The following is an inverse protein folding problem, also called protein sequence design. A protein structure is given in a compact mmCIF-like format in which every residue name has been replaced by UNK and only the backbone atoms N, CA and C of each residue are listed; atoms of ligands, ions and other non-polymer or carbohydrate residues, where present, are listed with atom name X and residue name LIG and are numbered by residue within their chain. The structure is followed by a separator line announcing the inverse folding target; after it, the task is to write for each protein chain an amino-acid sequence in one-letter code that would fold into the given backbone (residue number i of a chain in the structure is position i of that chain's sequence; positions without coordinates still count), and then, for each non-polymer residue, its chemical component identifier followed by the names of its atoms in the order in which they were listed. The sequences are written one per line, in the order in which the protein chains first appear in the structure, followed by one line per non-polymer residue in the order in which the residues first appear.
data_IF_623555392141
#
_entry.id   IF_623555392141
#
_cell.length_a   1.000
_cell.length_b   1.000
_cell.length_c   1.000
_cell.angle_alpha   90.00
_cell.angle_beta   90.00
_cell.angle_gamma   90.00
#
_symmetry.space_group_name_H-M   'P 1'
#
loop_
_entity.id
_entity.type
_entity.pdbx_description
1 polymer ?
#
# COMPACT_ATOMS: atom_id res chain seq x y z
N UNK A 1 -19.42 -18.67 -4.22
CA UNK A 1 -18.05 -17.87 -3.87
C UNK A 1 -17.38 -16.40 -4.46
N UNK A 2 -18.37 -15.24 -3.68
CA UNK A 2 -17.49 -14.04 -4.42
C UNK A 2 -16.15 -13.75 -3.56
N UNK A 3 -15.51 -14.03 -4.34
CA UNK A 3 -13.71 -13.83 -3.93
C UNK A 3 -14.00 -12.37 -3.20
N UNK A 4 -13.14 -12.45 -2.43
CA UNK A 4 -13.03 -11.61 -1.45
C UNK A 4 -11.69 -10.27 -1.70
N UNK A 5 -11.80 -9.67 -2.93
CA UNK A 5 -11.32 -8.80 -3.35
C UNK A 5 -11.46 -7.56 -2.93
N UNK A 6 -10.06 -7.55 -1.65
CA UNK A 6 -10.47 -6.10 -1.39
C UNK A 6 -10.25 -4.77 -2.08
N UNK A 7 -11.47 -4.97 -1.92
CA UNK A 7 -11.69 -3.09 -2.18
C UNK A 7 -11.16 -2.12 -1.42
N UNK A 8 -10.31 -1.22 -1.71
CA UNK A 8 -9.59 -0.60 -1.35
C UNK A 8 -10.81 1.02 -0.80
N UNK A 9 -11.91 0.60 -0.20
CA UNK A 9 -12.48 1.67 -0.36
C UNK A 9 -11.73 2.82 0.82
N UNK A 10 -11.45 4.23 0.18
CA UNK A 10 -10.27 4.51 0.99
C UNK A 10 -11.08 6.25 1.84
N UNK A 11 -12.48 6.36 0.66
CA UNK A 11 -13.08 7.15 1.42
C UNK A 11 -13.96 7.19 2.69
N UNK A 12 -14.23 7.85 3.27
CA UNK A 12 -14.60 7.46 4.66
C UNK A 12 -16.30 7.85 4.53
N UNK A 13 -16.65 8.57 3.27
CA UNK A 13 -18.72 8.39 3.10
C UNK A 13 -18.55 7.27 3.03
N UNK A 14 -17.95 6.46 1.57
CA UNK A 14 -18.39 4.61 1.17
C UNK A 14 -17.98 4.20 2.65
N UNK A 15 -17.56 4.16 3.51
CA UNK A 15 -17.16 3.27 4.11
C UNK A 15 -18.56 3.63 5.24
N UNK A 16 -19.35 4.98 5.70
CA UNK A 16 -20.71 5.14 5.82
C UNK A 16 -21.42 4.50 5.36
N UNK A 17 -21.91 4.49 3.81
CA UNK A 17 -22.52 4.15 3.44
C UNK A 17 -22.70 2.37 3.16
N UNK A 18 -21.26 1.38 3.16
CA UNK A 18 -20.96 0.64 3.30
C UNK A 18 -21.40 -0.29 4.72
N UNK A 19 -21.30 0.13 5.82
CA UNK A 19 -21.98 -0.09 7.14
C UNK A 19 -23.32 0.34 6.90
N UNK A 20 -24.15 1.36 6.72
CA UNK A 20 -25.38 1.47 6.65
C UNK A 20 -25.87 0.46 5.35
N UNK A 21 -25.41 0.15 4.47
CA UNK A 21 -25.96 -0.91 3.51
C UNK A 21 -25.92 -2.53 3.98
N UNK A 22 -24.92 -2.86 4.87
CA UNK A 22 -24.60 -4.27 5.60
C UNK A 22 -25.96 -4.22 6.68
N UNK A 23 -26.31 -3.22 7.26
CA UNK A 23 -27.66 -2.73 8.26
C UNK A 23 -28.41 -3.12 7.21
N UNK A 24 -28.31 -2.42 6.62
CA UNK A 24 -30.19 -2.66 5.87
C UNK A 24 -30.42 -4.23 5.23
N UNK A 25 -28.97 -5.21 5.01
CA UNK A 25 -29.63 -6.54 4.91
C UNK A 25 -30.11 -7.29 6.00
N UNK A 26 -30.11 -7.33 7.12
CA UNK A 26 -30.11 -7.55 8.46
C UNK A 26 -29.37 -7.96 9.38
N UNK A 27 -27.76 -8.36 8.94
CA UNK A 27 -27.22 -9.22 9.01
C UNK A 27 -26.13 -8.66 9.89
N UNK A 28 -26.36 -8.42 11.04
CA UNK A 28 -25.56 -7.75 12.53
C UNK A 28 -24.04 -8.51 12.32
N UNK A 29 -23.67 -9.41 12.20
CA UNK A 29 -22.78 -10.08 12.16
C UNK A 29 -22.06 -9.50 11.36
N UNK A 30 -22.25 -9.38 10.00
CA UNK A 30 -21.34 -8.72 9.13
C UNK A 30 -21.73 -7.00 9.00
N UNK A 31 -22.54 -6.41 9.43
CA UNK A 31 -22.37 -4.84 9.73
C UNK A 31 -21.51 -4.95 10.97
N UNK A 32 -21.07 -5.45 12.28
CA UNK A 32 -20.14 -5.14 13.05
C UNK A 32 -18.87 -5.25 12.53
N UNK A 33 -18.86 -6.55 11.20
CA UNK A 33 -17.46 -6.76 10.97
C UNK A 33 -16.84 -5.59 10.04
N UNK A 34 -18.37 -5.22 9.07
CA UNK A 34 -17.70 -3.90 8.79
C UNK A 34 -17.53 -2.99 9.46
N UNK A 35 -18.02 -2.67 10.28
CA UNK A 35 -17.62 -1.47 10.90
C UNK A 35 -16.43 -1.68 11.49
N UNK A 36 -15.68 -2.22 12.20
CA UNK A 36 -14.30 -2.59 12.87
C UNK A 36 -13.59 -2.63 11.18
N UNK A 37 -14.20 -3.06 10.04
CA UNK A 37 -13.06 -2.95 9.09
C UNK A 37 -12.83 -1.45 8.78
N UNK A 38 -13.90 -0.76 8.97
CA UNK A 38 -14.02 0.84 8.60
C UNK A 38 -13.41 1.55 9.70
N UNK A 39 -13.19 1.18 10.68
CA UNK A 39 -12.52 2.05 11.87
C UNK A 39 -11.03 1.56 12.07
N UNK A 40 -11.12 0.97 11.92
CA UNK A 40 -9.31 0.37 11.22
C UNK A 40 -8.61 0.85 9.70
N UNK A 41 -9.10 1.11 8.86
CA UNK A 41 -9.04 1.82 7.56
C UNK A 41 -8.64 3.28 8.00
N UNK A 42 -10.06 4.25 8.53
CA UNK A 42 -10.46 4.89 8.53
C UNK A 42 -11.12 6.16 9.80
N UNK A 43 -10.95 5.01 10.71
CA UNK A 43 -11.63 5.64 12.26
C UNK A 43 -10.35 6.82 12.85
N UNK A 44 -9.00 6.43 12.27
CA UNK A 44 -7.88 7.69 12.84
C UNK A 44 -7.73 8.98 11.71
N UNK A 45 -8.54 9.01 10.74
CA UNK A 45 -8.86 10.08 9.89
C UNK A 45 -9.45 11.44 11.02
N UNK A 46 -8.21 12.29 10.54
CA UNK A 46 -8.50 13.50 11.75
C UNK A 46 -9.81 14.07 11.48
N UNK A 47 -9.97 14.56 10.02
CA UNK A 47 -10.84 15.56 9.62
C UNK A 47 -12.51 14.84 9.65
N UNK A 48 -12.23 13.70 9.20
CA UNK A 48 -13.64 13.13 8.58
C UNK A 48 -13.55 11.14 9.87
N UNK A 49 -13.37 11.14 9.97
CA UNK A 49 -12.87 10.29 10.89
C UNK A 49 -14.36 9.61 11.87
N UNK A 50 -14.89 10.95 12.36
CA UNK A 50 -15.90 11.26 13.02
C UNK A 50 -17.32 10.44 12.61
N UNK A 51 -17.80 10.57 11.49
CA UNK A 51 -18.81 9.96 10.89
C UNK A 51 -18.72 8.33 10.94
N UNK A 52 -17.68 7.82 10.47
CA UNK A 52 -17.43 6.30 10.79
C UNK A 52 -18.09 6.05 12.40
N UNK A 53 -16.85 6.37 13.50
CA UNK A 53 -17.20 6.04 15.03
C UNK A 53 -18.88 6.61 15.36
N UNK A 54 -19.63 7.56 15.06
CA UNK A 54 -21.22 7.82 14.95
C UNK A 54 -21.97 6.98 14.40
N UNK A 55 -21.68 6.41 13.36
CA UNK A 55 -22.42 5.47 12.64
C UNK A 55 -22.39 4.35 12.77
N UNK A 56 -21.06 3.74 13.88
CA UNK A 56 -21.02 2.34 14.59
C UNK A 56 -21.73 2.32 15.61
N UNK A 57 -21.45 3.84 16.30
CA UNK A 57 -22.07 3.73 17.85
C UNK A 57 -23.41 3.64 17.78
N UNK A 58 -23.98 4.44 16.48
CA UNK A 58 -25.28 4.35 16.15
C UNK A 58 -25.65 2.58 16.13
N UNK A 59 -24.88 2.49 15.09
CA UNK A 59 -24.91 1.14 14.91
C UNK A 59 -25.44 -0.01 16.59
N UNK A 60 -24.72 0.10 17.22
CA UNK A 60 -24.56 -0.53 18.35
C UNK A 60 -25.75 -0.18 19.74
N UNK A 61 -26.11 1.34 19.63
CA UNK A 61 -26.91 2.19 20.71
C UNK A 61 -28.19 1.36 19.97
N UNK A 62 -28.62 1.29 18.86
CA UNK A 62 -29.68 0.82 18.16
C UNK A 62 -30.27 -0.22 18.32
N UNK A 63 -29.55 -1.43 18.64
CA UNK A 63 -29.61 -2.98 18.82
C UNK A 63 -29.66 -2.68 20.64
N UNK A 64 -28.90 -1.82 21.23
CA UNK A 64 -29.04 -1.99 22.58
C UNK A 64 -30.80 -0.80 23.21
N UNK A 65 -30.82 -0.35 22.54
CA UNK A 65 -32.45 0.17 22.40
C UNK A 65 -33.30 -0.76 22.20
N UNK A 66 -33.32 -1.89 21.49
CA UNK A 66 -34.07 -3.02 21.03
C UNK A 66 -34.08 -3.85 21.63
N UNK A 67 -33.58 -4.11 22.89
CA UNK A 67 -33.03 -4.80 23.60
C UNK A 67 -33.71 -4.52 24.99
N UNK A 68 -33.83 -3.32 25.29
CA UNK A 68 -34.38 -2.91 26.29
C UNK A 68 -35.97 -2.72 26.19
N UNK A 69 -36.52 -4.32 26.60
CA UNK A 69 -37.72 -4.03 26.71
C UNK A 69 -38.37 -3.58 27.84
N UNK A 70 -39.46 -2.41 27.69
CA UNK A 70 -40.07 -2.04 28.72
C UNK A 70 -41.31 -2.44 29.31
N UNK A 71 -41.33 -2.91 30.44
CA UNK A 71 -42.86 -3.70 30.80
C UNK A 71 -42.61 -5.32 31.20
N UNK A 72 -41.50 -6.22 31.06
CA UNK A 72 -41.19 -7.81 31.16
C UNK A 72 -40.54 -8.34 32.09
N UNK A 73 -40.60 -9.33 32.36
CA UNK A 73 -39.60 -9.87 33.33
C UNK A 73 -38.65 -10.22 32.26
N UNK A 74 -37.40 -9.81 32.27
CA UNK A 74 -36.03 -10.36 31.49
C UNK A 74 -35.92 -11.58 31.88
N UNK A 75 -35.62 -12.46 31.08
CA UNK A 75 -34.89 -14.07 31.38
C UNK A 75 -33.48 -13.30 31.75
N UNK A 76 -32.68 -14.17 32.00
CA UNK A 76 -31.52 -14.35 32.72
C UNK A 76 -30.87 -14.28 31.95
N UNK A 77 -31.26 -14.95 30.09
CA UNK A 77 -30.11 -14.27 29.01
C UNK A 77 -30.15 -12.93 28.51
N UNK A 78 -31.66 -12.82 28.34
CA UNK A 78 -32.01 -11.70 27.87
C UNK A 78 -31.26 -10.23 28.64
N UNK A 79 -30.99 -10.70 30.07
CA UNK A 79 -29.87 -9.73 30.84
C UNK A 79 -28.69 -9.64 30.39
N UNK A 80 -28.12 -10.87 30.00
CA UNK A 80 -26.64 -11.40 29.76
C UNK A 80 -26.79 -10.49 28.25
N UNK A 81 -27.27 -10.76 27.59
CA UNK A 81 -27.34 -10.09 25.99
C UNK A 81 -27.49 -8.26 26.25
N UNK A 82 -27.85 -7.82 27.31
CA UNK A 82 -28.12 -6.40 27.36
C UNK A 82 -26.61 -5.94 27.90
N UNK A 83 -26.17 -6.68 28.77
CA UNK A 83 -24.84 -6.53 29.27
C UNK A 83 -24.04 -6.71 28.43
N UNK A 84 -23.83 -7.57 27.43
CA UNK A 84 -22.75 -7.55 26.52
C UNK A 84 -22.82 -6.49 25.64
N UNK A 85 -23.87 -6.22 25.26
CA UNK A 85 -24.26 -4.84 24.35
C UNK A 85 -23.65 -3.46 24.88
N UNK A 86 -24.13 -3.28 26.27
CA UNK A 86 -23.69 -2.14 26.76
C UNK A 86 -21.91 -2.20 26.71
N UNK A 87 -21.19 -2.88 27.43
CA UNK A 87 -19.93 -3.07 27.35
C UNK A 87 -19.21 -3.09 25.87
N UNK A 88 -20.39 -3.66 25.32
CA UNK A 88 -19.52 -3.08 23.49
C UNK A 88 -19.81 -1.49 22.80
N UNK A 89 -20.58 -0.86 23.50
CA UNK A 89 -20.96 0.69 23.22
C UNK A 89 -19.86 1.66 24.17
N UNK A 90 -19.85 0.69 25.48
CA UNK A 90 -18.40 1.49 26.41
C UNK A 90 -17.67 1.22 25.95
N UNK A 91 -17.05 -0.07 25.13
CA UNK A 91 -15.75 0.00 24.59
C UNK A 91 -15.54 0.59 23.36
N UNK A 92 -16.52 1.06 23.03
CA UNK A 92 -16.63 2.36 21.60
C UNK A 92 -16.17 3.21 22.22
N UNK A 93 -16.81 3.81 23.12
CA UNK A 93 -16.78 5.08 23.48
C UNK A 93 -15.04 5.14 24.15
N UNK A 94 -14.81 4.49 24.91
CA UNK A 94 -13.28 4.45 25.52
C UNK A 94 -12.65 4.72 24.04
N UNK A 95 -12.32 4.11 23.42
CA UNK A 95 -11.50 3.81 21.92
C UNK A 95 -11.77 4.65 21.23
N UNK A 96 -12.94 5.66 20.56
CA UNK A 96 -12.93 6.93 19.74
C UNK A 96 -12.48 8.27 20.88
N UNK A 97 -12.86 8.19 22.72
CA UNK A 97 -11.86 9.05 23.50
C UNK A 97 -10.26 8.92 22.91
N UNK A 98 -9.98 8.04 22.50
CA UNK A 98 -8.13 7.90 22.37
C UNK A 98 -7.68 8.24 20.88
N UNK A 99 -8.91 9.17 20.16
CA UNK A 99 -8.72 9.08 18.91
C UNK A 99 -8.84 10.55 18.62
N UNK A 100 -7.98 11.72 17.99
CA UNK A 100 -7.69 13.05 17.68
C UNK A 100 -8.52 12.92 16.81
N UNK A 101 -9.87 13.72 16.80
CA UNK A 101 -10.96 14.30 15.61
C UNK A 101 -11.39 15.49 15.45
N UNK A 102 -11.66 15.97 14.29
CA UNK A 102 -12.04 17.45 14.25
C UNK A 102 -13.56 17.28 14.39
N UNK A 103 -14.49 18.22 14.94
CA UNK A 103 -15.67 17.93 15.45
C UNK A 103 -16.12 17.02 16.42
N UNK A 104 -15.08 16.44 17.28
CA UNK A 104 -15.64 15.75 18.42
C UNK A 104 -15.68 16.39 19.59
N UNK A 105 -16.42 16.64 19.93
CA UNK A 105 -16.53 17.77 20.96
C UNK A 105 -16.45 16.76 22.44
N UNK A 106 -15.42 17.18 23.24
CA UNK A 106 -15.01 16.60 24.25
C UNK A 106 -16.29 16.24 25.30
N UNK A 107 -16.96 17.33 25.50
CA UNK A 107 -17.70 17.68 26.81
C UNK A 107 -19.63 16.70 26.32
N UNK A 108 -20.05 16.97 24.84
CA UNK A 108 -20.27 15.97 24.71
C UNK A 108 -20.32 14.41 24.59
N UNK A 109 -19.36 13.91 24.35
CA UNK A 109 -19.21 12.78 24.41
C UNK A 109 -18.42 11.91 25.91
N UNK A 110 -18.24 12.81 27.04
CA UNK A 110 -18.43 12.52 27.98
C UNK A 110 -19.86 12.35 28.60
N UNK A 111 -20.69 13.33 28.18
CA UNK A 111 -22.15 13.68 28.38
C UNK A 111 -22.64 11.84 28.50
N UNK A 112 -22.73 11.84 26.90
CA UNK A 112 -23.01 10.56 26.11
C UNK A 112 -22.93 9.47 26.46
N UNK A 113 -21.13 9.47 27.37
CA UNK A 113 -21.09 8.40 27.63
C UNK A 113 -21.45 7.93 29.07
N UNK A 114 -21.40 9.25 30.38
CA UNK A 114 -22.26 8.93 31.41
C UNK A 114 -23.73 8.21 31.77
N UNK A 115 -24.60 8.23 30.45
CA UNK A 115 -25.76 7.19 30.11
C UNK A 115 -25.58 6.19 29.91
N UNK A 116 -24.21 5.60 29.90
CA UNK A 116 -23.84 4.06 29.41
C UNK A 116 -23.11 4.02 30.32
N UNK A 117 -22.79 4.50 31.58
CA UNK A 117 -21.71 3.94 32.51
C UNK A 117 -22.56 4.67 33.68
N UNK A 118 -23.81 4.66 33.83
CA UNK A 118 -24.26 4.76 35.08
C UNK A 118 -24.25 6.57 35.83
N UNK A 119 -23.74 7.18 35.00
CA UNK A 119 -23.17 8.60 35.83
C UNK A 119 -21.86 8.57 35.78
N UNK A 120 -20.74 7.49 36.21
CA UNK A 120 -19.99 7.96 36.67
C UNK A 120 -18.96 7.01 35.51
N UNK A 121 -18.92 8.35 34.77
CA UNK A 121 -17.60 7.90 33.13
C UNK A 121 -16.09 7.86 34.80
N UNK A 122 -15.41 6.74 34.03
CA UNK A 122 -13.84 6.37 34.60
C UNK A 122 -13.24 7.69 34.16
N UNK A 123 -12.52 8.28 35.73
CA UNK A 123 -11.57 9.18 35.48
C UNK A 123 -10.25 9.32 34.25
N UNK A 124 -10.09 7.97 34.48
CA UNK A 124 -8.67 7.28 33.47
C UNK A 124 -9.23 8.25 31.83
N UNK A 125 -10.69 7.61 31.06
CA UNK A 125 -10.99 8.00 30.22
C UNK A 125 -11.12 9.67 30.18
N UNK A 126 -11.38 10.10 30.97
CA UNK A 126 -11.40 11.58 31.26
C UNK A 126 -9.77 12.25 30.93
N UNK A 127 -8.76 11.55 31.76
CA UNK A 127 -7.59 11.81 31.34
C UNK A 127 -6.84 11.79 30.02
N UNK A 128 -7.09 10.33 29.13
CA UNK A 128 -6.92 10.11 27.93
C UNK A 128 -7.89 10.97 27.16
N UNK A 129 -9.00 11.47 27.28
CA UNK A 129 -10.09 12.51 26.08
C UNK A 129 -8.83 13.52 26.63
N UNK A 130 -8.29 14.29 28.05
CA UNK A 130 -7.48 15.69 28.01
C UNK A 130 -6.44 15.13 27.22
N UNK A 131 -5.44 14.42 26.89
CA UNK A 131 -4.26 13.87 26.24
C UNK A 131 -4.65 13.99 24.77
N UNK A 132 -6.05 13.35 24.26
CA UNK A 132 -6.38 13.39 23.22
C UNK A 132 -6.59 15.13 22.42
N UNK A 133 -7.54 15.51 23.38
CA UNK A 133 -7.81 16.91 22.60
C UNK A 133 -6.33 17.48 22.81
N UNK A 134 -5.19 17.69 23.24
CA UNK A 134 -3.82 18.11 23.18
C UNK A 134 -3.65 17.66 22.15
N UNK A 135 -3.27 16.51 21.34
CA UNK A 135 -2.82 15.54 20.23
C UNK A 135 -3.57 16.63 18.92
N UNK A 136 -5.03 16.86 19.41
CA UNK A 136 -5.39 17.19 18.33
C UNK A 136 -5.79 18.57 17.94
N UNK A 137 -5.28 19.28 18.89
CA UNK A 137 -4.61 20.47 18.47
C UNK A 137 -3.25 20.90 18.14
N UNK A 138 -2.30 19.65 17.97
CA UNK A 138 -1.03 19.73 17.78
C UNK A 138 -1.46 19.63 16.29
N UNK A 139 -3.00 19.04 15.80
CA UNK A 139 -3.11 18.92 14.34
C UNK A 139 -3.54 19.52 13.65
N UNK A 140 -4.36 20.31 14.40
CA UNK A 140 -5.12 21.66 13.77
C UNK A 140 -5.00 22.71 12.91
N UNK A 141 -3.60 23.01 12.84
CA UNK A 141 -3.03 23.66 12.05
C UNK A 141 -2.50 23.27 10.75
N UNK A 142 -2.04 22.19 10.53
CA UNK A 142 -1.54 21.11 9.31
C UNK A 142 -3.20 20.95 8.86
N UNK A 143 -4.75 20.75 9.56
CA UNK A 143 -5.84 20.42 9.17
C UNK A 143 -6.11 21.62 8.00
N UNK A 144 -5.68 22.57 8.91
CA UNK A 144 -6.16 24.22 8.53
C UNK A 144 -5.46 24.70 7.47
N UNK A 145 -4.45 24.13 7.08
CA UNK A 145 -3.31 24.15 6.27
C UNK A 145 -4.20 23.19 4.88
N UNK A 146 -4.11 22.15 5.03
CA UNK A 146 -4.50 21.23 3.96
C UNK A 146 -6.38 21.79 3.49
N UNK A 147 -7.01 22.68 4.75
CA UNK A 147 -8.44 23.06 3.69
C UNK A 147 -8.59 24.22 3.05
N UNK A 148 -7.09 25.03 3.50
CA UNK A 148 -6.75 26.48 2.87
C UNK A 148 -6.16 26.24 1.90
N UNK A 149 -5.65 25.52 1.20
CA UNK A 149 -4.55 24.68 0.24
C UNK A 149 -5.42 25.45 -0.93
N UNK A 150 -5.11 26.15 -2.11
CA UNK A 150 -5.67 27.00 -3.22
C UNK A 150 -5.62 25.75 -4.42
N UNK A 151 -4.46 25.09 -4.49
CA UNK A 151 -4.40 24.41 -5.85
C UNK A 151 -3.78 23.15 -5.07
N UNK A 152 -3.14 21.90 -5.86
CA UNK A 152 -3.23 20.38 -5.61
C UNK A 152 -1.69 20.70 -5.22
N UNK A 153 -0.85 22.04 -5.45
CA UNK A 153 0.71 21.56 -5.24
C UNK A 153 0.41 22.01 -3.96
N UNK A 154 0.22 23.41 -3.58
CA UNK A 154 0.25 23.54 -2.38
C UNK A 154 -0.73 22.17 -1.38
N UNK A 155 -1.44 21.99 -1.42
CA UNK A 155 -2.04 20.87 -0.57
C UNK A 155 -1.09 19.41 -0.23
N UNK A 156 -0.27 19.08 -1.61
CA UNK A 156 0.38 18.30 -1.49
C UNK A 156 1.72 18.81 -0.38
N UNK A 157 2.40 19.26 -0.40
CA UNK A 157 3.70 20.20 0.39
C UNK A 157 3.04 20.08 1.43
N UNK A 158 1.55 20.64 1.80
CA UNK A 158 0.57 20.74 3.10
C UNK A 158 0.55 19.32 3.61
N UNK A 159 0.84 18.00 2.72
CA UNK A 159 0.60 16.69 2.96
C UNK A 159 2.17 16.61 3.62
N UNK A 160 2.99 16.70 3.04
CA UNK A 160 4.49 16.21 2.85
C UNK A 160 4.89 17.03 4.66
N UNK A 161 4.26 18.29 5.03
CA UNK A 161 4.78 18.58 6.27
C UNK A 161 3.86 18.29 7.25
N UNK A 162 2.61 18.08 7.18
CA UNK A 162 2.27 16.96 8.30
C UNK A 162 2.74 15.28 8.19
N UNK A 163 3.15 14.64 7.18
CA UNK A 163 3.75 13.59 7.61
C UNK A 163 4.90 13.84 8.14
N UNK A 164 6.03 14.67 7.88
CA UNK A 164 6.70 15.54 8.42
C UNK A 164 7.25 15.01 9.82
N UNK A 165 6.18 15.95 10.36
CA UNK A 165 5.80 15.87 11.74
C UNK A 165 5.39 15.00 12.14
N UNK A 166 4.64 14.34 12.10
CA UNK A 166 3.80 13.05 12.50
C UNK A 166 4.93 11.92 12.51
N UNK A 167 6.06 11.57 11.53
CA UNK A 167 6.77 10.89 11.72
C UNK A 167 7.76 11.23 13.03
N UNK A 168 7.73 12.41 13.47
CA UNK A 168 8.38 12.50 14.72
C UNK A 168 7.98 12.80 16.09
N UNK A 169 6.62 12.65 15.59
CA UNK A 169 5.94 13.31 17.13
C UNK A 169 4.85 12.01 17.44
N UNK A 170 4.81 11.46 16.49
CA UNK A 170 3.12 10.04 16.62
C UNK A 170 3.59 8.83 16.03
N UNK A 171 2.75 7.86 16.01
CA UNK A 171 2.81 6.29 15.61
C UNK A 171 2.59 6.04 14.25
N UNK A 172 3.25 5.07 13.63
CA UNK A 172 3.10 4.66 12.24
C UNK A 172 1.74 4.47 11.80
N UNK A 173 0.80 3.89 12.45
CA UNK A 173 -0.43 4.09 11.70
C UNK A 173 -0.87 5.21 11.64
N UNK A 174 -0.57 6.40 12.36
CA UNK A 174 -1.34 8.17 12.26
C UNK A 174 0.02 8.50 11.09
N UNK A 175 0.68 8.14 10.95
CA UNK A 175 1.76 8.62 9.23
C UNK A 175 1.11 7.39 7.90
N UNK A 176 0.66 6.41 8.15
CA UNK A 176 0.12 5.29 7.20
C UNK A 176 -1.46 6.22 7.38
N UNK A 177 -2.11 6.68 8.09
CA UNK A 177 -3.49 7.33 7.89
C UNK A 177 -3.19 8.74 6.63
N UNK A 178 -2.66 9.53 7.33
CA UNK A 178 -1.90 10.92 6.17
C UNK A 178 -1.52 10.14 4.72
N UNK A 179 -0.48 9.37 4.80
CA UNK A 179 -0.38 9.05 3.59
C UNK A 179 -1.23 8.34 2.88
N UNK A 180 -2.76 7.57 3.06
CA UNK A 180 -3.88 7.11 2.61
C UNK A 180 -4.59 8.02 2.33
N UNK A 181 -4.76 9.18 2.87
CA UNK A 181 -5.41 10.86 2.57
C UNK A 181 -4.37 11.50 1.61
N UNK A 182 -3.30 11.74 1.92
CA UNK A 182 -2.76 12.03 0.69
C UNK A 182 -2.56 11.57 -1.18
N UNK A 183 -2.63 9.89 -0.91
CA UNK A 183 -2.51 9.68 -2.55
C UNK A 183 -4.41 9.13 -2.69
N UNK A 184 -5.37 9.99 -1.52
CA UNK A 184 -6.31 9.58 -2.25
C UNK A 184 -6.70 10.94 -3.15
N UNK A 185 -6.01 12.15 -2.55
CA UNK A 185 -6.09 13.39 -3.10
C UNK A 185 -5.06 13.40 -4.09
N UNK A 186 -4.25 12.46 -4.31
CA UNK A 186 -2.82 12.83 -5.64
C UNK A 186 -2.37 11.41 -5.90
N UNK A 187 -3.56 10.20 -6.20
CA UNK A 187 -3.59 9.53 -6.76
C UNK A 187 -2.07 9.16 -7.89
N UNK A 188 -1.92 10.30 -8.64
CA UNK A 188 -1.08 9.91 -9.90
C UNK A 188 0.22 10.88 -9.70
N UNK A 189 0.58 11.49 -8.54
CA UNK A 189 2.01 11.33 -7.50
C UNK A 189 3.00 10.38 -7.64
N UNK A 190 3.57 9.81 -8.92
CA UNK A 190 5.06 8.91 -8.48
C UNK A 190 5.67 9.39 -7.23
N UNK A 191 6.45 9.68 -6.89
CA UNK A 191 7.07 10.45 -5.87
C UNK A 191 6.76 9.72 -4.01
N UNK A 192 5.06 10.91 -4.30
CA UNK A 192 4.32 10.46 -3.23
C UNK A 192 3.76 8.58 -2.69
N UNK A 193 3.39 7.85 -3.97
CA UNK A 193 4.12 6.69 -3.85
C UNK A 193 4.83 5.91 -3.38
N UNK A 194 6.06 6.55 -3.60
CA UNK A 194 6.97 5.64 -3.75
C UNK A 194 7.76 6.19 -2.37
N UNK A 195 6.93 7.75 -1.93
CA UNK A 195 7.79 7.76 -0.74
C UNK A 195 6.88 6.95 0.34
N UNK A 196 5.87 6.33 0.26
CA UNK A 196 4.74 5.58 1.23
C UNK A 196 4.87 4.02 0.97
N UNK A 197 5.04 3.71 -0.42
CA UNK A 197 5.52 2.51 -0.53
C UNK A 197 6.75 1.93 0.27
N UNK A 198 7.62 2.83 0.35
CA UNK A 198 8.99 2.73 1.06
C UNK A 198 8.48 2.86 2.41
N UNK A 199 8.28 4.03 2.98
CA UNK A 199 7.68 4.01 4.49
C UNK A 199 7.14 2.50 4.97
N UNK A 200 5.99 1.68 4.17
CA UNK A 200 5.03 0.88 4.83
C UNK A 200 5.87 -0.47 4.82
N UNK A 201 6.83 -0.68 3.55
CA UNK A 201 7.80 -1.78 3.68
C UNK A 201 9.35 -1.65 4.62
N UNK A 202 9.34 -0.73 5.12
CA UNK A 202 10.81 -0.01 5.91
C UNK A 202 9.80 0.16 7.42
N UNK A 203 8.41 0.11 7.91
CA UNK A 203 7.67 0.03 8.87
C UNK A 203 7.14 -1.04 9.26
N UNK A 204 6.61 -1.60 8.45
CA UNK A 204 5.68 -3.19 8.69
C UNK A 204 6.33 -4.00 7.81
N UNK A 205 7.82 -4.72 7.85
CA UNK A 205 8.58 -5.15 7.21
C UNK A 205 7.85 -6.76 7.29
N UNK A 206 6.86 -7.25 8.49
CA UNK A 206 6.59 -8.23 8.50
C UNK A 206 5.07 -8.44 8.45
N UNK A 207 4.33 -7.32 7.90
CA UNK A 207 2.67 -7.41 7.46
C UNK A 207 3.00 -7.36 6.39
N UNK A 208 2.25 -8.60 5.58
CA UNK A 208 2.08 -8.36 3.95
C UNK A 208 0.97 -8.00 3.41
N UNK A 209 -0.21 -8.17 4.69
CA UNK A 209 -1.57 -7.61 4.16
C UNK A 209 -1.34 -6.14 4.56
N UNK A 210 -0.47 -5.40 5.08
CA UNK A 210 -0.52 -4.16 4.89
C UNK A 210 0.26 -3.61 3.59
N UNK A 211 1.44 -3.96 3.53
CA UNK A 211 2.27 -3.73 2.23
C UNK A 211 2.26 -3.85 1.17
N UNK A 212 1.52 -5.24 0.73
CA UNK A 212 1.30 -5.76 -0.92
C UNK A 212 0.10 -5.43 -1.18
N UNK A 213 -0.97 -4.69 -0.51
CA UNK A 213 -2.14 -3.70 -0.98
C UNK A 213 -1.86 -2.70 -1.46
N UNK A 214 -0.66 -1.88 -0.50
CA UNK A 214 -0.18 -0.58 -0.78
C UNK A 214 0.64 -0.84 -2.23
N UNK A 215 1.62 -1.75 -2.51
CA UNK A 215 2.26 -2.06 -3.89
C UNK A 215 0.80 -2.30 -4.84
N UNK A 216 0.03 -2.76 -4.80
CA UNK A 216 -0.86 -3.11 -5.71
C UNK A 216 -1.39 -2.19 -6.31
N UNK A 217 -1.57 -0.99 -5.33
CA UNK A 217 -2.71 0.37 -5.42
C UNK A 217 -1.35 1.28 -6.31
N UNK A 218 -0.23 1.00 -5.90
CA UNK A 218 1.04 2.31 -6.49
C UNK A 218 0.84 2.36 -7.73
N UNK A 219 0.71 0.84 -8.14
CA UNK A 219 1.22 0.84 -9.54
C UNK A 219 0.14 0.00 -10.11
N UNK A 220 -1.27 0.55 -9.60
CA UNK A 220 -2.65 0.32 -10.31
C UNK A 220 -2.83 1.64 -10.91
N UNK A 221 -2.36 2.56 -10.01
CA UNK A 221 -2.60 4.50 -10.32
C UNK A 221 -1.32 4.90 -10.91
N UNK A 222 -0.11 4.14 -10.63
CA UNK A 222 0.62 4.78 -11.82
C UNK A 222 1.70 4.21 -12.47
N UNK A 223 1.09 2.99 -13.39
CA UNK A 223 1.38 1.77 -14.23
C UNK A 223 2.71 1.86 -14.82
N UNK A 224 2.76 3.10 -14.88
CA UNK A 224 4.23 3.82 -16.17
C UNK A 224 5.44 3.81 -15.03
N UNK A 225 5.55 4.26 -13.62
CA UNK A 225 6.39 4.13 -13.35
C UNK A 225 7.51 2.37 -12.57
N UNK A 226 8.44 2.61 -13.21
CA UNK A 226 9.36 1.54 -13.59
C UNK A 226 9.84 1.25 -11.70
N UNK A 227 9.89 3.13 -11.03
CA UNK A 227 10.32 2.34 -9.56
C UNK A 227 9.25 2.18 -8.31
N UNK A 228 7.97 2.07 -9.22
CA UNK A 228 7.12 1.69 -8.33
C UNK A 228 6.92 0.07 -8.52
N UNK A 229 6.98 -0.26 -10.08
CA UNK A 229 7.56 -1.79 -10.65
C UNK A 229 7.99 -2.22 -9.98
N UNK A 230 9.59 -2.00 -9.42
CA UNK A 230 10.59 -2.44 -8.88
C UNK A 230 9.95 -2.41 -7.43
N UNK A 231 9.58 -1.79 -6.77
CA UNK A 231 8.98 -1.46 -5.22
C UNK A 231 7.88 -2.68 -5.08
N UNK A 232 7.09 -3.10 -5.82
CA UNK A 232 6.15 -4.27 -5.77
C UNK A 232 7.00 -5.27 -6.05
N UNK A 233 7.80 -5.81 -7.16
CA UNK A 233 9.11 -6.85 -7.29
C UNK A 233 9.73 -7.45 -6.03
N UNK A 234 10.05 -5.99 -5.57
CA UNK A 234 11.04 -6.59 -4.41
C UNK A 234 9.79 -6.85 -2.68
N UNK A 235 8.92 -5.94 -2.76
CA UNK A 235 7.83 -6.35 -2.04
C UNK A 235 7.14 -7.71 -1.97
N UNK A 236 7.34 -8.34 -3.48
CA UNK A 236 6.81 -9.93 -3.59
C UNK A 236 8.08 -10.90 -3.09
N UNK A 237 9.03 -10.73 -3.27
CA UNK A 237 9.62 -11.14 -3.06
C UNK A 237 10.19 -11.35 -1.14
N UNK A 238 10.07 -10.15 -0.69
CA UNK A 238 9.85 -10.20 0.98
C UNK A 238 8.98 -10.97 1.72
N UNK A 239 7.81 -11.15 1.35
CA UNK A 239 6.86 -11.40 1.60
C UNK A 239 7.18 -13.26 1.09
N UNK A 240 7.08 -13.60 0.10
CA UNK A 240 7.26 -15.12 -0.42
C UNK A 240 7.93 -16.00 0.76
N UNK A 241 7.41 -17.53 0.42
CA UNK A 241 8.21 -18.37 0.80
C UNK A 241 8.64 -18.98 0.51
N UNK A 242 9.87 -20.07 0.78
CA UNK A 242 10.59 -20.46 -0.42
C UNK A 242 10.17 -21.38 -1.22
N UNK A 243 9.01 -22.24 -1.02
CA UNK A 243 8.10 -22.82 -1.34
C UNK A 243 7.08 -22.25 -2.33
N UNK A 244 6.75 -20.96 -2.14
CA UNK A 244 5.84 -20.42 -3.04
C UNK A 244 5.83 -20.05 -4.87
N UNK A 245 5.56 -21.45 -5.23
CA UNK A 245 5.77 -21.87 -6.48
C UNK A 245 4.81 -20.74 -7.85
N UNK A 246 3.73 -19.62 -7.33
CA UNK A 246 3.18 -18.61 -7.24
C UNK A 246 3.86 -17.38 -7.87
N UNK A 247 5.34 -17.49 -6.99
CA UNK A 247 5.76 -16.23 -6.71
C UNK A 247 6.33 -15.49 -8.45
N UNK A 248 6.91 -17.06 -8.75
CA UNK A 248 7.43 -16.14 -10.74
C UNK A 248 5.85 -15.59 -11.17
N UNK A 249 4.78 -16.46 -11.01
CA UNK A 249 3.85 -15.68 -11.96
C UNK A 249 3.03 -14.40 -11.47
N UNK A 250 3.10 -14.12 -9.77
CA UNK A 250 2.78 -13.05 -9.40
C UNK A 250 4.31 -11.72 -9.80
N UNK A 251 5.30 -11.82 -9.81
CA UNK A 251 6.05 -10.77 -10.65
C UNK A 251 6.13 -10.96 -11.55
N UNK A 252 5.77 -12.18 -12.59
CA UNK A 252 5.45 -11.41 -13.95
C UNK A 252 4.34 -11.03 -13.90
N UNK A 253 3.50 -10.72 -13.46
CA UNK A 253 1.94 -10.46 -13.34
C UNK A 253 2.41 -9.05 -13.39
N UNK A 254 3.19 -8.30 -12.07
CA UNK A 254 3.39 -7.30 -11.98
C UNK A 254 4.12 -6.67 -13.01
N UNK A 255 5.06 -7.38 -13.71
CA UNK A 255 5.50 -6.69 -14.59
C UNK A 255 4.70 -6.37 -15.97
N UNK A 256 4.10 -7.27 -16.60
CA UNK A 256 3.22 -7.26 -18.02
C UNK A 256 1.80 -6.01 -17.21
N UNK A 257 1.58 -6.02 -15.93
CA UNK A 257 0.43 -4.84 -15.59
C UNK A 257 1.20 -3.59 -15.84
N UNK A 258 2.46 -3.27 -15.69
CA UNK A 258 2.97 -2.08 -15.50
C UNK A 258 3.71 -2.22 -17.32
N UNK A 259 3.94 -2.88 -18.12
CA UNK A 259 4.04 -2.56 -19.30
C UNK A 259 2.71 -2.30 -20.57
N UNK A 260 1.34 -2.95 -19.63
CA UNK A 260 0.25 -3.01 -20.39
C UNK A 260 -0.55 -1.77 -20.55
N UNK A 261 0.15 -0.36 -19.67
CA UNK A 261 -0.46 0.92 -19.61
C UNK A 261 -0.04 1.88 -20.20
N UNK A 262 0.72 1.52 -21.62
CA UNK A 262 1.14 2.82 -22.16
C UNK A 262 2.37 2.91 -22.13
N UNK A 263 3.34 2.29 -21.78
CA UNK A 263 4.69 3.17 -21.11
C UNK A 263 5.35 4.55 -21.95
N UNK A 264 5.73 5.39 -21.17
CA UNK A 264 5.99 6.90 -21.99
C UNK A 264 7.43 6.68 -22.31
N UNK A 265 8.35 6.09 -21.94
CA UNK A 265 9.69 5.56 -22.31
C UNK A 265 10.32 4.43 -22.66
N UNK A 266 10.85 4.14 -23.49
CA UNK A 266 11.64 2.72 -23.49
C UNK A 266 12.82 3.00 -22.38
N UNK A 267 13.21 4.04 -21.74
CA UNK A 267 14.26 3.73 -20.28
C UNK A 267 13.40 3.52 -18.85
N UNK A 268 11.94 3.66 -19.30
CA UNK A 268 11.00 2.83 -18.26
C UNK A 268 10.64 1.49 -18.48
N UNK A 269 10.75 1.17 -19.47
CA UNK A 269 10.42 -0.32 -20.10
C UNK A 269 11.41 -0.66 -19.81
N UNK A 270 13.12 -0.36 -19.89
CA UNK A 270 14.26 -1.17 -19.44
C UNK A 270 14.39 -1.11 -18.29
N UNK A 271 14.00 -0.35 -17.44
CA UNK A 271 13.97 -0.45 -15.58
C UNK A 271 12.91 -1.55 -15.59
N UNK A 272 11.94 -1.43 -16.16
CA UNK A 272 10.68 -2.59 -15.45
C UNK A 272 11.34 -3.84 -15.53
N UNK A 273 11.83 -4.12 -17.09
CA UNK A 273 12.18 -5.38 -17.81
C UNK A 273 13.22 -5.61 -16.82
N UNK A 274 14.78 -4.67 -16.31
CA UNK A 274 15.64 -5.19 -15.71
C UNK A 274 15.12 -5.79 -13.67
N UNK A 275 14.03 -4.76 -13.69
CA UNK A 275 13.72 -5.50 -12.30
C UNK A 275 13.53 -7.21 -12.37
N UNK A 276 12.96 -7.54 -13.17
CA UNK A 276 12.11 -8.65 -13.65
C UNK A 276 13.27 -9.97 -14.07
N UNK A 277 14.41 -9.27 -14.46
CA UNK A 277 15.62 -10.14 -14.78
C UNK A 277 16.48 -10.34 -13.48
N UNK A 278 16.70 -9.46 -13.04
CA UNK A 278 17.60 -9.61 -11.75
C UNK A 278 16.81 -10.37 -10.93
N UNK A 279 15.07 -10.28 -10.95
CA UNK A 279 14.52 -11.27 -9.92
C UNK A 279 15.03 -12.71 -10.36
N UNK A 280 14.39 -12.97 -11.96
CA UNK A 280 14.96 -14.52 -13.02
C UNK A 280 16.60 -14.39 -12.27
N UNK A 281 17.23 -14.22 -12.49
CA UNK A 281 18.93 -14.70 -12.01
C UNK A 281 19.00 -14.77 -10.98
N UNK A 282 18.39 -13.76 -9.46
CA UNK A 282 18.21 -14.86 -8.43
C UNK A 282 17.85 -15.78 -8.35
N UNK A 283 16.79 -16.43 -9.19
CA UNK A 283 16.04 -18.13 -9.40
C UNK A 283 17.10 -18.92 -9.60
N UNK A 284 18.05 -18.65 -10.41
CA UNK A 284 19.32 -19.18 -10.65
C UNK A 284 19.94 -19.70 -9.74
N UNK A 285 20.25 -20.86 -9.23
CA UNK A 285 20.90 -21.75 -8.12
C UNK A 285 21.55 -22.63 -8.90
N UNK A 286 23.05 -21.75 -9.01
CA UNK A 286 24.31 -22.01 -10.45
C UNK A 286 25.22 -23.61 -9.92
N UNK A 287 24.77 -23.95 -7.78
CA UNK A 287 25.13 -25.24 -7.20
C UNK A 287 24.40 -26.41 -7.91
N UNK A 288 23.39 -26.24 -8.54
CA UNK A 288 22.24 -26.78 -8.61
C UNK A 288 21.56 -26.87 -10.30
N UNK A 289 21.18 -28.10 -10.97
CA UNK A 289 20.68 -28.26 -12.22
C UNK A 289 19.25 -27.32 -12.60
N UNK A 290 20.02 -25.87 -13.07
CA UNK A 290 19.46 -24.77 -13.67
C UNK A 290 18.24 -24.73 -14.63
N UNK A 291 18.95 -25.33 -15.54
CA UNK A 291 18.55 -25.23 -17.09
C UNK A 291 17.63 -24.73 -17.40
N UNK A 292 16.77 -25.13 -16.67
CA UNK A 292 14.88 -24.56 -16.57
C UNK A 292 15.10 -22.79 -16.48
N UNK A 293 15.47 -22.87 -15.88
CA UNK A 293 15.94 -21.22 -14.89
C UNK A 293 16.90 -20.15 -16.02
N UNK A 294 17.53 -20.88 -16.04
CA UNK A 294 18.71 -20.36 -17.16
C UNK A 294 18.04 -19.74 -18.63
N UNK A 295 17.05 -21.12 -19.01
CA UNK A 295 16.73 -21.03 -20.53
C UNK A 295 15.35 -19.54 -19.77
N UNK A 296 14.37 -19.63 -19.39
CA UNK A 296 13.66 -18.86 -18.79
C UNK A 296 14.08 -17.71 -18.91
N UNK A 297 15.26 -17.21 -17.79
CA UNK A 297 15.93 -16.24 -18.05
C UNK A 297 16.47 -15.49 -19.49
N UNK A 298 16.90 -16.32 -20.22
CA UNK A 298 17.43 -16.48 -21.55
C UNK A 298 16.07 -15.79 -22.60
N UNK A 299 15.09 -16.59 -22.22
CA UNK A 299 14.10 -16.15 -23.39
C UNK A 299 13.53 -15.04 -22.69
N UNK A 300 13.17 -14.32 -21.46
CA UNK A 300 12.74 -13.03 -21.07
C UNK A 300 13.60 -11.87 -21.40
N UNK A 301 15.08 -12.44 -21.03
CA UNK A 301 15.50 -11.28 -22.12
C UNK A 301 15.29 -10.80 -23.29
N UNK A 302 15.59 -12.33 -24.05
CA UNK A 302 15.03 -11.49 -25.48
C UNK A 302 14.03 -11.34 -25.84
N UNK A 303 13.14 -11.48 -25.11
CA UNK A 303 11.36 -10.79 -25.10
C UNK A 303 11.18 -9.51 -24.56
N UNK A 304 12.49 -8.95 -24.02
CA UNK A 304 12.98 -7.46 -23.44
C UNK A 304 13.14 -6.41 -24.52
N UNK A 305 14.30 -7.33 -25.13
CA UNK A 305 15.43 -6.61 -25.90
C UNK A 305 14.32 -6.69 -27.53
N UNK A 306 13.46 -7.55 -27.47
CA UNK A 306 12.72 -7.18 -29.05
C UNK A 306 11.27 -7.01 -28.92
N UNK A 307 10.58 -6.13 -27.69
CA UNK A 307 10.17 -5.41 -27.33
C UNK A 307 10.24 -4.43 -27.27
N UNK A 308 11.50 -3.77 -26.45
CA UNK A 308 12.29 -2.54 -26.70
C UNK A 308 12.41 -1.75 -28.04
N UNK A 309 13.17 -2.69 -28.66
CA UNK A 309 13.37 -2.40 -30.04
C UNK A 309 12.41 -2.27 -30.79
N UNK A 310 11.03 -2.51 -30.54
CA UNK A 310 10.03 -2.70 -32.06
C UNK A 310 9.13 -1.57 -31.29
N UNK A 311 8.84 -0.92 -30.10
CA UNK A 311 8.05 -0.33 -29.58
C UNK A 311 8.91 1.24 -29.43
N UNK A 312 10.13 0.97 -29.43
CA UNK A 312 11.29 2.35 -29.19
C UNK A 312 12.13 2.64 -29.98
N UNK A 313 12.16 1.55 -30.48
CA UNK A 313 13.86 1.24 -31.59
C UNK A 313 14.69 1.75 -31.13
N UNK A 314 15.98 2.04 -31.62
CA UNK A 314 17.61 2.17 -31.55
C UNK A 314 17.34 3.62 -29.22
N UNK A 315 16.19 4.10 -29.89
CA UNK A 315 16.34 5.13 -28.51
C UNK A 315 15.65 4.11 -27.19
N UNK A 316 15.70 3.51 -27.56
CA UNK A 316 14.72 2.33 -26.37
C UNK A 316 15.54 2.04 -25.36
N UNK A 317 16.69 1.47 -25.53
CA UNK A 317 17.79 1.16 -24.35
C UNK A 317 19.17 1.60 -25.03
N UNK A 318 19.30 2.84 -25.02
CA UNK A 318 20.41 3.60 -25.36
C UNK A 318 22.00 3.17 -24.97
N UNK A 319 22.02 2.84 -23.34
CA UNK A 319 23.09 2.10 -23.26
C UNK A 319 23.45 1.17 -23.01
N UNK A 320 22.38 0.02 -24.10
CA UNK A 320 22.46 -1.83 -24.12
C UNK A 320 22.22 -2.34 -22.66
N UNK A 321 21.64 -1.38 -21.48
CA UNK A 321 21.60 -2.00 -20.24
C UNK A 321 21.12 -3.59 -20.29
N UNK A 322 20.21 -4.07 -20.79
CA UNK A 322 19.95 -5.34 -21.19
C UNK A 322 20.87 -6.17 -21.60
N UNK A 323 20.99 -6.32 -22.82
CA UNK A 323 21.76 -7.19 -23.39
C UNK A 323 23.61 -6.84 -22.71
N UNK A 324 23.96 -5.64 -22.13
CA UNK A 324 24.89 -5.84 -21.15
C UNK A 324 24.97 -6.55 -19.82
N UNK A 325 23.33 -6.89 -19.35
CA UNK A 325 23.31 -7.71 -18.08
C UNK A 325 23.44 -8.92 -18.88
N UNK A 326 22.97 -9.40 -20.00
CA UNK A 326 22.93 -10.52 -20.04
C UNK A 326 23.83 -11.20 -20.64
N UNK A 327 24.72 -10.80 -21.43
CA UNK A 327 26.31 -10.91 -21.71
C UNK A 327 27.00 -11.34 -20.19
N UNK A 328 26.90 -10.01 -19.41
CA UNK A 328 27.71 -10.88 -18.03
C UNK A 328 27.15 -12.02 -17.48
N UNK A 329 26.07 -12.14 -17.63
CA UNK A 329 25.37 -13.46 -16.76
C UNK A 329 26.08 -14.72 -17.44
N UNK A 330 26.02 -14.59 -19.01
CA UNK A 330 26.29 -15.69 -19.32
C UNK A 330 27.84 -15.70 -19.01
N UNK A 331 28.64 -14.85 -19.26
CA UNK A 331 30.16 -15.15 -19.31
C UNK A 331 30.90 -15.69 -17.90
N UNK A 332 29.85 -14.67 -16.78
CA UNK A 332 30.37 -14.85 -15.56
C UNK A 332 29.78 -16.11 -14.65
N UNK A 333 28.53 -16.51 -15.02
CA UNK A 333 27.75 -17.32 -14.33
C UNK A 333 27.47 -18.79 -15.14
N UNK A 334 27.33 -18.57 -16.20
CA UNK A 334 27.02 -19.73 -17.33
C UNK A 334 27.75 -20.02 -17.91
N UNK A 335 28.73 -19.96 -17.96
CA UNK A 335 30.15 -19.55 -18.21
C UNK A 335 30.28 -20.08 -19.84
N UNK A 336 29.19 -19.69 -20.70
CA UNK A 336 29.05 -19.23 -22.09
C UNK A 336 29.91 -18.43 -22.79
N UNK A 337 30.89 -18.55 -22.76
CA UNK A 337 31.67 -17.28 -23.53
C UNK A 337 31.57 -17.10 -25.21
N UNK A 338 31.16 -17.96 -25.59
CA UNK A 338 30.32 -17.76 -27.13
C UNK A 338 29.10 -16.62 -26.82
N UNK A 339 28.35 -17.10 -26.39
CA UNK A 339 26.97 -16.70 -26.20
C UNK A 339 27.36 -15.40 -26.08
N UNK A 340 28.03 -14.71 -24.66
CA UNK A 340 28.55 -13.81 -24.55
C UNK A 340 29.23 -12.65 -25.60
N UNK A 341 29.93 -13.29 -26.47
CA UNK A 341 30.31 -12.33 -27.19
C UNK A 341 29.68 -12.51 -28.27
N UNK A 342 28.87 -13.21 -28.53
CA UNK A 342 27.44 -13.34 -29.76
C UNK A 342 26.46 -11.74 -29.28
N UNK A 343 26.25 -11.59 -28.05
CA UNK A 343 25.97 -10.61 -27.70
C UNK A 343 26.47 -9.40 -27.67
N UNK A 344 27.57 -9.63 -27.25
CA UNK A 344 28.60 -8.00 -27.48
C UNK A 344 28.66 -7.69 -28.69
N UNK A 345 29.15 -9.08 -29.55
CA UNK A 345 28.99 -8.58 -31.13
C UNK A 345 27.60 -7.72 -32.13
N UNK A 346 26.63 -8.02 -31.14
CA UNK A 346 25.17 -7.37 -31.19
C UNK A 346 25.13 -5.36 -30.66
N UNK A 347 25.53 -5.62 -29.51
CA UNK A 347 25.90 -4.46 -28.42
C UNK A 347 26.62 -3.53 -29.74
N UNK A 348 27.72 -3.73 -30.03
CA UNK A 348 28.89 -3.43 -30.65
C UNK A 348 27.87 -2.87 -31.88
N UNK A 349 28.16 -3.64 -32.79
CA UNK A 349 28.38 -3.82 -34.66
C UNK A 349 26.55 -3.06 -34.77
N UNK A 350 26.02 -3.62 -33.71
CA UNK A 350 24.40 -3.52 -34.36
C UNK A 350 23.35 -2.46 -34.05
N UNK A 351 24.13 -1.72 -32.46
CA UNK A 351 23.27 -0.86 -31.99
C UNK A 351 23.80 0.75 -31.91
N UNK A 352 23.04 1.55 -31.88
CA UNK A 352 23.05 2.77 -31.47
C UNK A 352 24.89 3.55 -31.42
N UNK A 353 25.47 3.14 -33.02
CA UNK A 353 26.47 3.84 -33.22
C UNK A 353 27.43 3.54 -32.13
N UNK A 354 27.28 2.09 -31.39
CA UNK A 354 28.31 1.80 -30.33
C UNK A 354 29.82 1.25 -30.35
N UNK A 355 29.69 0.64 -31.82
CA UNK A 355 31.45 0.79 -32.12
C UNK A 355 32.14 1.99 -32.15
N UNK A 356 31.44 3.17 -31.91
CA UNK A 356 32.88 4.70 -31.54
C UNK A 356 32.50 4.74 -30.04
N UNK A 357 31.70 3.51 -28.83
CA UNK A 357 32.20 3.92 -27.83
C UNK A 357 33.15 3.19 -27.00
N UNK A 358 34.48 4.35 -26.81
CA UNK A 358 35.59 3.23 -26.15
C UNK A 358 35.56 2.18 -25.33
N UNK A 359 34.53 3.24 -24.00
CA UNK A 359 34.39 2.70 -22.75
C UNK A 359 33.37 1.19 -22.66
N UNK A 360 32.53 0.94 -23.85
CA UNK A 360 31.99 -0.03 -24.16
C UNK A 360 32.72 -1.37 -25.07
N UNK A 361 33.91 -1.16 -25.51
CA UNK A 361 35.11 -1.55 -26.11
C UNK A 361 36.34 -2.04 -25.03
N UNK A 362 36.33 -1.06 -23.61
CA UNK A 362 36.65 -1.59 -22.62
C UNK A 362 35.86 -2.57 -21.79
N UNK A 363 34.76 -2.42 -21.93
CA UNK A 363 34.01 -3.86 -20.77
C UNK A 363 34.15 -4.75 -21.52
N UNK A 364 33.90 -4.69 -22.81
CA UNK A 364 34.50 -5.81 -23.35
C UNK A 364 35.60 -7.09 -23.25
N UNK A 365 36.14 -6.43 -23.46
CA UNK A 365 38.04 -6.59 -22.96
C UNK A 365 37.86 -6.95 -21.64
N UNK A 366 37.24 -6.08 -20.44
CA UNK A 366 37.41 -6.77 -19.35
C UNK A 366 36.84 -8.23 -19.45
N UNK A 367 36.14 -8.32 -20.08
CA UNK A 367 34.75 -9.59 -20.14
C UNK A 367 35.64 -10.72 -20.55
N UNK A 368 36.50 -10.41 -21.50
CA UNK A 368 37.87 -11.58 -22.56
C UNK A 368 38.53 -12.23 -21.05
N UNK A 369 39.24 -11.01 -20.23
CA UNK A 369 39.92 -11.45 -19.48
C UNK A 369 39.61 -12.59 -18.02
#
# INVERSE_FOLDING_TARGET
EVSNSYLPLQGVQLWVEYVMFTLGSGDMVATRATGERALTAVGTHVAEGVLIWQVVLLVEKQIYAGLQKSGTIQSEQEIKEQEKQLHRIQGLLRRQMRVPLLNCDAESLLEEASEYFDGEVDPHMKEDLKKTQKKLNEKIPFEDDLLRAENDVDKLAGYRRYIAQTKETDNPAAVQSLYERAVTDHCLDVGLWEEYVRFVMHQFPGLDYVVLPVCERSQRNCPWSATLCDLHITALQMFASKEDESLTAKVKGALEKGLSCGIQSGREATRMWMAYLIYLRRQIVWDQPHDCQLLAFREAGQQAISMIDEYFGEDGDIESEIPRFLARIEAECAHDAERAREIWNDIIMKRNNNFKNAKLWLEFISLER
#
